data_IF_931972449957
#
_entry.id   IF_931972449957
#
_cell.length_a   1.000
_cell.length_b   1.000
_cell.length_c   1.000
_cell.angle_alpha   90.00
_cell.angle_beta   90.00
_cell.angle_gamma   90.00
#
_symmetry.space_group_name_H-M   'P 1'
#
loop_
_entity.id
_entity.type
_entity.pdbx_description
1 polymer ?
#
# COMPACT_ATOMS: atom_id res chain seq x y z
N UNK A 1 18.43 17.69 21.90
CA UNK A 1 17.11 17.59 21.63
C UNK A 1 16.36 16.64 21.85
N UNK A 2 15.20 16.75 22.56
CA UNK A 2 13.99 15.52 22.93
C UNK A 2 13.35 15.04 21.09
N UNK A 3 13.21 13.47 21.34
CA UNK A 3 12.51 13.40 20.11
C UNK A 3 11.04 14.45 20.13
N UNK A 4 10.50 14.05 18.63
CA UNK A 4 9.13 14.82 18.70
C UNK A 4 8.24 14.19 18.75
N UNK A 5 7.86 13.10 19.03
CA UNK A 5 6.79 12.08 19.57
C UNK A 5 7.01 12.46 21.43
N UNK A 6 7.93 12.95 22.04
CA UNK A 6 7.83 13.55 23.39
C UNK A 6 7.11 14.55 24.07
N UNK A 7 6.78 15.13 22.19
CA UNK A 7 5.94 16.88 22.45
C UNK A 7 4.21 16.27 22.33
N UNK A 8 4.44 15.25 21.76
CA UNK A 8 2.44 14.49 21.72
C UNK A 8 1.96 15.57 20.74
N UNK A 9 1.43 16.67 21.32
CA UNK A 9 0.59 17.49 20.43
C UNK A 9 1.33 17.98 19.15
N UNK A 10 2.73 18.53 19.73
CA UNK A 10 3.10 19.31 18.59
C UNK A 10 3.37 18.53 17.16
N UNK A 11 3.35 17.44 17.29
CA UNK A 11 3.40 16.24 15.74
C UNK A 11 2.40 17.03 14.96
N UNK A 12 1.02 17.30 15.78
CA UNK A 12 -0.13 17.59 14.68
C UNK A 12 -0.15 19.35 14.32
N UNK A 13 0.61 20.01 15.22
CA UNK A 13 0.58 21.54 15.23
C UNK A 13 1.75 21.87 14.37
N UNK A 14 2.62 21.24 14.58
CA UNK A 14 3.91 21.25 13.33
C UNK A 14 3.59 21.27 11.90
N UNK A 15 2.93 20.03 11.75
CA UNK A 15 2.04 19.43 10.52
C UNK A 15 0.94 20.32 9.70
N UNK A 16 -0.07 20.67 10.51
CA UNK A 16 -0.50 21.67 10.14
C UNK A 16 0.06 23.14 9.23
N UNK A 17 1.26 23.41 10.35
CA UNK A 17 2.05 24.88 10.10
C UNK A 17 2.80 24.59 8.49
N UNK A 18 3.31 23.17 8.24
CA UNK A 18 4.00 22.75 7.43
C UNK A 18 2.65 22.77 5.92
N UNK A 19 1.91 22.02 6.52
CA UNK A 19 0.97 22.07 5.54
C UNK A 19 0.36 23.79 5.17
N UNK A 20 0.37 24.45 5.67
CA UNK A 20 -0.29 25.60 5.26
C UNK A 20 0.95 26.46 4.65
N UNK A 21 2.74 26.44 5.07
CA UNK A 21 3.65 26.99 4.51
C UNK A 21 3.65 25.76 3.15
N UNK A 22 3.51 24.84 2.62
CA UNK A 22 3.37 24.34 1.61
C UNK A 22 2.04 24.60 0.25
N UNK A 23 0.76 24.99 0.75
CA UNK A 23 -0.31 26.05 0.31
C UNK A 23 0.00 27.39 -0.36
N UNK A 24 0.55 27.80 0.67
CA UNK A 24 1.55 29.21 0.25
C UNK A 24 2.47 29.22 -0.82
N UNK A 25 3.24 28.49 -0.84
CA UNK A 25 4.21 28.27 -1.68
C UNK A 25 4.20 27.23 -3.01
N UNK A 26 3.17 26.74 -2.76
CA UNK A 26 2.78 26.31 -4.15
C UNK A 26 1.45 26.44 -5.00
N UNK A 27 0.95 27.78 -4.66
CA UNK A 27 0.00 28.29 -4.59
C UNK A 27 -1.58 27.69 -4.25
N UNK A 28 -1.61 26.25 -3.44
CA UNK A 28 -3.18 25.77 -3.75
C UNK A 28 -3.42 26.75 -2.68
N UNK A 29 -5.21 25.91 -3.14
CA UNK A 29 -6.04 26.66 -2.39
C UNK A 29 -6.46 26.06 -1.31
N UNK A 30 -5.83 25.04 -0.96
CA UNK A 30 -6.03 24.37 0.69
C UNK A 30 -5.43 22.72 0.56
N UNK A 31 -4.57 22.95 1.74
CA UNK A 31 -3.73 21.21 1.99
C UNK A 31 -4.45 20.79 3.20
N UNK A 32 -5.19 19.43 3.28
CA UNK A 32 -5.58 18.98 4.42
C UNK A 32 -5.18 17.63 4.72
N UNK A 33 -5.08 17.28 6.13
CA UNK A 33 -3.84 16.13 6.35
C UNK A 33 -5.64 15.20 6.54
N UNK A 34 -6.01 14.36 6.10
CA UNK A 34 -6.63 13.12 6.51
C UNK A 34 -6.88 12.21 7.49
N UNK A 35 -7.81 11.89 8.29
CA UNK A 35 -7.87 11.49 9.88
C UNK A 35 -6.61 9.96 9.42
N UNK A 36 -6.70 8.97 8.40
CA UNK A 36 -5.46 8.51 8.58
C UNK A 36 -4.15 9.53 8.40
N UNK A 37 -3.84 10.01 7.64
CA UNK A 37 -2.56 10.66 7.88
C UNK A 37 -2.31 11.25 9.53
N UNK A 38 -2.85 12.02 10.03
CA UNK A 38 -3.33 12.77 11.05
C UNK A 38 -2.55 11.41 11.99
N UNK A 39 -3.29 10.03 12.07
CA UNK A 39 -3.25 9.05 13.29
C UNK A 39 -1.69 8.29 12.96
N UNK A 40 -1.76 8.20 11.26
CA UNK A 40 -0.47 7.89 11.06
C UNK A 40 1.13 8.86 11.72
N UNK A 41 1.08 9.83 11.67
CA UNK A 41 1.32 10.78 12.15
C UNK A 41 1.72 10.84 13.51
N UNK A 42 1.13 10.93 14.46
CA UNK A 42 0.96 10.55 15.94
C UNK A 42 1.77 9.76 16.05
N UNK A 43 1.30 8.39 15.51
CA UNK A 43 2.30 7.08 15.79
C UNK A 43 3.76 6.79 15.13
N UNK A 44 4.22 8.33 14.50
CA UNK A 44 5.43 7.51 13.86
C UNK A 44 6.59 8.50 15.09
N UNK A 45 7.64 7.57 14.91
CA UNK A 45 8.51 7.94 15.88
C UNK A 45 9.52 9.24 15.47
N UNK A 46 9.79 9.79 14.42
CA UNK A 46 10.06 10.79 13.29
C UNK A 46 11.69 10.73 14.35
N UNK A 47 12.37 9.86 13.90
CA UNK A 47 13.85 9.69 13.97
C UNK A 47 15.14 11.42 13.58
N UNK A 48 14.41 11.62 12.91
CA UNK A 48 14.89 13.43 12.25
C UNK A 48 14.05 14.36 12.58
N UNK A 49 12.83 14.18 13.71
CA UNK A 49 12.92 15.31 14.30
C UNK A 49 11.58 16.42 13.66
N UNK A 50 11.93 17.36 13.53
CA UNK A 50 10.68 18.48 12.95
C UNK A 50 11.60 18.52 11.35
N UNK A 51 12.86 18.28 10.97
CA UNK A 51 13.54 18.25 9.32
C UNK A 51 12.76 17.13 8.46
N UNK A 52 12.94 16.22 9.53
CA UNK A 52 11.53 14.62 8.90
C UNK A 52 10.17 14.89 8.79
N UNK A 53 9.33 15.28 9.77
CA UNK A 53 8.59 16.00 9.60
C UNK A 53 8.14 16.67 8.33
N UNK A 54 8.72 18.03 8.24
CA UNK A 54 8.74 18.75 7.07
C UNK A 54 8.83 18.62 5.86
N UNK A 55 10.41 17.41 5.75
CA UNK A 55 10.24 16.90 4.76
C UNK A 55 9.51 15.98 3.85
N UNK A 56 8.61 14.50 4.71
CA UNK A 56 7.68 14.23 5.05
C UNK A 56 6.69 15.24 4.38
N UNK A 57 6.00 15.84 4.80
CA UNK A 57 4.58 16.98 4.58
C UNK A 57 5.17 17.37 2.96
N UNK A 58 5.91 17.98 2.50
CA UNK A 58 6.47 18.39 1.32
C UNK A 58 6.63 17.03 0.13
N UNK A 59 7.01 16.06 0.97
CA UNK A 59 6.73 15.36 -0.81
C UNK A 59 5.57 14.25 -0.24
N UNK A 60 4.27 14.55 0.99
CA UNK A 60 3.56 13.75 0.64
C UNK A 60 2.19 14.96 -0.41
N UNK A 61 2.57 16.15 -0.09
CA UNK A 61 2.10 17.22 -1.02
C UNK A 61 2.28 17.36 -2.24
N UNK A 62 3.28 17.09 -2.84
CA UNK A 62 4.43 16.71 -4.40
C UNK A 62 3.54 15.59 -4.93
N UNK A 63 3.35 14.46 -3.90
CA UNK A 63 2.75 13.36 -4.60
C UNK A 63 1.07 13.10 -4.76
N UNK A 64 0.19 13.90 -4.09
CA UNK A 64 -1.01 14.13 -3.78
C UNK A 64 -1.50 15.00 -4.78
N UNK A 65 -0.78 15.81 -5.31
CA UNK A 65 -1.18 16.84 -6.55
C UNK A 65 -1.00 15.76 -8.12
N UNK A 66 0.70 15.13 -7.86
CA UNK A 66 0.28 13.84 -9.29
C UNK A 66 -0.46 13.32 -8.84
N UNK A 67 -1.31 12.90 -7.82
CA UNK A 67 -2.88 11.79 -8.29
C UNK A 67 -4.35 12.36 -8.30
N UNK A 68 -4.16 14.07 -8.15
CA UNK A 68 -5.48 14.42 -8.27
C UNK A 68 -4.96 15.93 -9.15
N UNK A 69 -5.75 16.08 -9.93
CA UNK A 69 -5.64 17.36 -10.74
C UNK A 69 -7.18 18.21 -9.94
N UNK A 70 -6.23 19.37 -9.19
CA UNK A 70 -7.14 19.98 -8.43
C UNK A 70 -6.18 21.23 -7.27
N UNK A 71 -6.61 21.90 -7.24
CA UNK A 71 -5.88 22.96 -6.16
C UNK A 71 -6.46 22.83 -4.57
N UNK A 72 -7.07 21.92 -4.25
CA UNK A 72 -7.15 21.41 -3.08
C UNK A 72 -6.44 19.81 -2.75
N UNK A 73 -5.61 19.47 -1.82
CA UNK A 73 -4.80 18.88 -2.40
C UNK A 73 -5.27 18.69 -0.28
N UNK A 74 -5.87 16.71 -0.64
CA UNK A 74 -5.68 15.75 0.61
C UNK A 74 -4.73 15.19 1.19
N UNK A 75 -4.04 14.94 1.81
CA UNK A 75 -3.12 14.11 2.54
C UNK A 75 -3.59 13.06 2.85
N UNK A 76 -3.71 12.13 2.51
CA UNK A 76 -3.53 10.68 3.23
C UNK A 76 -2.56 9.67 3.44
N UNK A 77 -2.45 8.88 4.42
CA UNK A 77 -1.56 8.16 4.82
C UNK A 77 -0.60 7.42 3.61
N UNK A 78 -1.07 6.94 2.36
CA UNK A 78 -0.27 6.23 1.55
C UNK A 78 0.53 7.80 0.92
N UNK A 79 0.36 8.69 0.87
CA UNK A 79 1.57 9.94 0.84
C UNK A 79 2.82 9.78 1.16
N UNK A 80 2.51 9.36 2.80
CA UNK A 80 3.89 9.45 3.37
C UNK A 80 4.57 8.03 3.72
N UNK A 81 5.35 8.10 2.60
CA UNK A 81 6.66 7.29 2.75
C UNK A 81 7.39 6.98 4.06
N UNK A 82 6.77 6.43 5.00
CA UNK A 82 7.76 6.25 6.23
C UNK A 82 8.22 4.62 6.19
N UNK A 83 9.48 4.85 6.31
CA UNK A 83 9.37 3.19 6.54
C UNK A 83 8.80 2.38 7.91
N UNK A 84 7.95 1.45 7.15
CA UNK A 84 7.18 0.73 8.17
C UNK A 84 7.30 0.92 9.68
N UNK A 85 6.35 1.60 10.14
CA UNK A 85 5.60 1.41 11.36
C UNK A 85 4.46 0.77 11.30
N UNK A 86 4.95 -0.71 11.45
CA UNK A 86 4.20 -1.98 11.45
C UNK A 86 2.79 -1.51 12.61
N UNK A 87 1.95 -0.49 12.32
CA UNK A 87 0.68 -0.91 12.88
C UNK A 87 0.30 -1.91 12.78
N UNK A 88 -0.26 -3.11 13.47
CA UNK A 88 -1.02 -4.31 13.57
C UNK A 88 -2.65 -3.60 12.54
N UNK A 89 -2.86 -3.30 11.02
CA UNK A 89 -3.51 -3.27 10.33
C UNK A 89 -4.42 -4.20 9.90
N UNK A 90 -5.40 -4.67 9.39
CA UNK A 90 -6.39 -5.96 9.56
C UNK A 90 -5.72 -6.20 8.15
N UNK A 91 -5.19 -7.17 7.70
CA UNK A 91 -4.75 -8.02 6.43
C UNK A 91 -5.34 -7.68 4.95
N UNK A 92 -5.15 -6.43 4.77
CA UNK A 92 -5.78 -5.80 2.96
C UNK A 92 -4.72 -6.00 2.41
N UNK A 93 -4.41 -6.66 1.35
CA UNK A 93 -3.86 -7.87 0.02
C UNK A 93 -3.18 -6.78 -0.03
N UNK A 94 -1.87 -6.85 0.33
CA UNK A 94 -0.35 -6.10 -0.54
C UNK A 94 -0.72 -6.36 -1.96
N UNK A 95 -0.92 -5.18 -2.71
CA UNK A 95 -0.62 -5.00 -3.88
C UNK A 95 0.87 -5.16 -4.14
N UNK A 96 1.69 -6.26 -4.75
CA UNK A 96 2.77 -6.58 -4.89
C UNK A 96 3.54 -5.60 -6.38
N UNK A 97 4.62 -4.44 -5.71
CA UNK A 97 5.27 -3.94 -6.84
C UNK A 97 5.68 -4.79 -7.70
N UNK A 98 5.22 -4.79 -8.76
CA UNK A 98 5.71 -5.96 -10.21
C UNK A 98 7.21 -5.72 -10.42
N UNK A 99 8.01 -6.29 -9.16
CA UNK A 99 9.76 -6.56 -9.68
C UNK A 99 9.18 -8.11 -10.99
N UNK A 100 8.30 -8.84 -10.92
CA UNK A 100 7.76 -10.29 -11.53
C UNK A 100 8.22 -10.22 -13.13
N UNK A 101 8.27 -10.74 -14.27
CA UNK A 101 8.12 -10.64 -15.21
C UNK A 101 6.62 -11.14 -15.46
N UNK A 102 6.39 -10.25 -16.84
CA UNK A 102 4.22 -10.90 -16.84
C UNK A 102 4.09 -12.38 -16.74
N UNK A 103 5.38 -13.42 -17.25
CA UNK A 103 5.62 -14.62 -17.20
C UNK A 103 5.07 -15.29 -15.50
N UNK A 104 6.37 -14.58 -14.60
CA UNK A 104 6.24 -15.19 -13.72
C UNK A 104 4.58 -14.58 -12.90
N UNK A 105 4.43 -13.44 -13.00
CA UNK A 105 3.04 -12.68 -12.66
C UNK A 105 2.19 -13.72 -12.67
N UNK A 106 2.15 -14.27 -13.78
CA UNK A 106 1.07 -15.14 -14.74
C UNK A 106 0.93 -16.40 -14.23
N UNK A 107 2.29 -16.96 -14.08
CA UNK A 107 2.43 -18.42 -12.97
C UNK A 107 2.08 -18.24 -12.08
N UNK A 108 2.61 -17.51 -10.91
CA UNK A 108 2.22 -16.86 -9.83
C UNK A 108 0.64 -16.86 -9.45
N UNK A 109 -0.67 -16.53 -10.47
CA UNK A 109 -1.59 -15.94 -10.52
C UNK A 109 -2.21 -17.65 -11.06
N UNK A 110 -2.13 -18.38 -11.58
CA UNK A 110 -2.34 -19.07 -12.22
C UNK A 110 -2.48 -20.51 -10.95
N UNK A 111 -1.36 -20.60 -10.26
CA UNK A 111 -0.48 -21.42 -9.47
C UNK A 111 -1.72 -21.41 -8.17
N UNK A 112 -1.96 -20.30 -8.09
CA UNK A 112 -2.50 -20.25 -6.88
C UNK A 112 -4.21 -19.87 -6.65
N UNK A 113 -5.00 -19.75 -8.45
CA UNK A 113 -6.49 -20.53 -8.37
C UNK A 113 -6.37 -22.10 -8.40
N UNK A 114 -5.66 -22.59 -8.87
CA UNK A 114 -5.32 -23.74 -9.18
C UNK A 114 -5.16 -24.40 -7.50
N UNK A 115 -4.37 -23.60 -6.97
CA UNK A 115 -4.92 -24.17 -5.54
C UNK A 115 -5.84 -24.29 -4.45
N UNK A 116 -6.65 -22.91 -4.74
CA UNK A 116 -8.20 -22.72 -4.42
C UNK A 116 -8.89 -23.11 -5.29
N UNK A 117 -9.04 -23.74 -5.93
CA UNK A 117 -10.31 -24.29 -6.90
C UNK A 117 -10.17 -26.53 -5.82
N UNK A 118 -8.60 -26.61 -5.72
CA UNK A 118 -8.30 -27.85 -5.11
C UNK A 118 -8.53 -27.99 -4.09
N UNK A 119 -8.41 -26.69 -3.66
CA UNK A 119 -9.19 -26.40 -1.82
C UNK A 119 -10.34 -27.14 -1.40
N UNK A 120 -11.25 -26.24 -2.50
CA UNK A 120 -12.37 -25.99 -2.24
C UNK A 120 -13.27 -27.54 -2.67
N UNK A 121 -12.55 -28.16 -3.61
CA UNK A 121 -12.99 -29.38 -4.23
C UNK A 121 -12.15 -31.08 -3.64
N UNK A 122 -11.78 -30.55 -2.59
CA UNK A 122 -11.29 -31.81 -1.75
C UNK A 122 -10.42 -32.44 -2.34
N UNK A 123 -9.66 -31.80 -3.45
CA UNK A 123 -8.71 -31.90 -4.07
C UNK A 123 -8.75 -33.09 -5.76
N UNK A 124 -10.19 -33.43 -6.24
CA UNK A 124 -11.10 -33.66 -7.23
C UNK A 124 -10.69 -33.02 -8.58
N UNK A 125 -10.09 -33.12 -9.28
CA UNK A 125 -9.18 -32.40 -10.05
C UNK A 125 -10.59 -32.00 -11.28
N UNK A 126 -11.37 -33.41 -11.33
CA UNK A 126 -12.44 -33.31 -12.23
C UNK A 126 -13.44 -31.95 -11.87
N UNK A 127 -13.47 -31.84 -10.77
CA UNK A 127 -14.82 -30.55 -10.10
C UNK A 127 -13.48 -29.55 -10.21
N UNK A 128 -12.23 -29.60 -9.87
CA UNK A 128 -11.49 -28.16 -10.28
C UNK A 128 -11.67 -27.66 -11.60
N UNK A 129 -10.94 -28.74 -12.85
CA UNK A 129 -11.10 -29.04 -14.02
C UNK A 129 -12.61 -27.87 -14.76
N UNK A 130 -13.94 -28.26 -14.36
CA UNK A 130 -14.86 -27.69 -14.31
C UNK A 130 -15.31 -26.51 -13.90
N UNK A 131 -15.13 -26.22 -12.49
CA UNK A 131 -14.99 -24.97 -12.10
C UNK A 131 -14.08 -23.83 -11.87
N UNK A 132 -12.98 -24.27 -13.04
CA UNK A 132 -11.96 -23.19 -13.55
C UNK A 132 -11.98 -23.22 -15.52
N UNK A 133 -13.36 -23.96 -15.59
CA UNK A 133 -13.98 -23.72 -17.09
C UNK A 133 -12.65 -24.62 -18.14
N UNK A 134 -11.87 -25.25 -17.84
CA UNK A 134 -10.83 -25.58 -18.75
C UNK A 134 -10.98 -27.12 -18.68
N UNK A 135 -10.23 -27.98 -19.52
CA UNK A 135 -10.15 -29.77 -19.22
C UNK A 135 -8.91 -30.15 -18.58
N UNK A 136 -9.21 -31.07 -17.81
CA UNK A 136 -8.97 -32.08 -17.02
C UNK A 136 -7.12 -32.35 -17.08
N UNK A 137 -6.92 -32.66 -18.57
CA UNK A 137 -5.92 -32.86 -18.59
C UNK A 137 -4.97 -31.82 -19.30
N UNK A 138 -6.02 -30.67 -19.61
CA UNK A 138 -5.05 -29.25 -19.67
C UNK A 138 -4.60 -28.67 -17.86
N UNK A 139 -5.23 -28.85 -17.12
CA UNK A 139 -5.13 -28.35 -15.88
C UNK A 139 -4.13 -29.16 -15.25
N UNK A 140 -3.98 -30.95 -15.29
CA UNK A 140 -2.55 -31.80 -14.97
C UNK A 140 -1.92 -30.82 -15.66
N UNK A 141 -1.78 -30.52 -16.80
CA UNK A 141 -0.46 -30.28 -17.74
C UNK A 141 -0.39 -28.79 -17.00
N UNK A 142 -0.95 -28.04 -16.81
CA UNK A 142 -0.33 -27.06 -16.28
C UNK A 142 0.32 -27.22 -14.66
N UNK A 143 -0.81 -27.81 -13.73
CA UNK A 143 -0.41 -27.91 -12.32
C UNK A 143 0.84 -28.64 -12.49
N UNK A 144 1.65 -29.40 -13.21
CA UNK A 144 2.81 -30.25 -13.54
C UNK A 144 3.88 -29.34 -13.55
N UNK A 145 3.73 -28.16 -14.88
CA UNK A 145 4.68 -27.03 -15.44
C UNK A 145 4.56 -25.99 -14.19
N UNK A 146 4.06 -25.85 -13.34
CA UNK A 146 3.88 -24.99 -12.24
C UNK A 146 4.12 -25.90 -11.08
N UNK A 147 4.64 -26.76 -11.04
CA UNK A 147 5.31 -27.74 -9.65
C UNK A 147 4.39 -27.70 -9.04
N UNK A 148 3.09 -28.35 -8.76
CA UNK A 148 2.24 -28.35 -8.06
C UNK A 148 1.82 -29.61 -7.62
N UNK A 149 2.70 -30.76 -8.83
CA UNK A 149 1.92 -32.09 -8.68
C UNK A 149 3.82 -33.22 -9.87
N UNK A 150 3.69 -34.02 -8.89
CA UNK A 150 5.14 -34.50 -9.53
C UNK A 150 4.63 -35.76 -10.16
#
# INVERSE_FOLDING_TARGET
>A
MPPLRERGDDVILLAGYFCEQCRLRQGLSRVVLSAGARNLLQHYSFPGNVRELEHAIHRAVVLARATRSGDEVILEAQHFAFPEVTLPTPEVAAVPVVKQNLREATEAFQRETIRQALAQNHHNWAACARMLETDVANLHRLAKRLGLKD
#
